data_IF_330097996998
#
_entry.id   IF_330097996998
#
_cell.length_a   1.000
_cell.length_b   1.000
_cell.length_c   1.000
_cell.angle_alpha   90.00
_cell.angle_beta   90.00
_cell.angle_gamma   90.00
#
_symmetry.space_group_name_H-M   'P 1'
#
loop_
_entity.id
_entity.type
_entity.pdbx_description
1 polymer ?
#
# COMPACT_ATOMS: atom_id res chain seq x y z
N UNK A 1 -13.77 40.06 44.35
CA UNK A 1 -13.55 39.92 42.95
C UNK A 1 -12.38 38.24 42.60
N UNK A 2 -13.07 36.92 43.01
CA UNK A 2 -12.58 35.70 43.20
C UNK A 2 -12.80 34.98 42.01
N UNK A 3 -12.24 34.39 41.21
CA UNK A 3 -13.08 33.54 40.45
C UNK A 3 -11.94 32.47 40.38
N UNK A 4 -11.93 31.68 41.11
CA UNK A 4 -11.12 30.07 40.82
C UNK A 4 -11.89 29.30 39.71
N UNK A 5 -11.19 28.94 38.43
CA UNK A 5 -12.06 28.07 37.50
C UNK A 5 -10.84 26.64 37.96
N UNK A 6 -11.13 26.18 38.14
CA UNK A 6 -9.96 24.44 38.71
C UNK A 6 -11.03 23.69 37.14
N UNK A 7 -10.41 23.71 36.02
CA UNK A 7 -10.30 22.83 34.89
C UNK A 7 -10.11 21.63 35.26
N UNK A 8 -11.00 20.69 35.61
CA UNK A 8 -10.53 18.92 35.55
C UNK A 8 -9.91 18.87 34.15
N UNK A 9 -8.73 18.23 33.78
CA UNK A 9 -8.46 17.72 32.47
C UNK A 9 -8.38 16.35 33.03
N UNK A 10 -9.67 15.26 32.35
CA UNK A 10 -10.15 14.05 32.06
C UNK A 10 -9.16 13.55 30.94
N UNK A 11 -8.23 12.43 31.44
CA UNK A 11 -7.20 11.84 31.09
C UNK A 11 -8.01 10.78 29.95
N UNK A 12 -8.84 11.01 28.95
CA UNK A 12 -9.10 9.99 27.99
C UNK A 12 -7.92 9.17 27.57
N UNK A 13 -8.03 7.83 28.50
CA UNK A 13 -7.02 6.24 28.20
C UNK A 13 -7.79 5.80 26.78
N UNK A 14 -7.28 6.45 25.49
CA UNK A 14 -7.91 5.71 24.38
C UNK A 14 -7.48 3.77 24.48
N UNK A 15 -8.46 3.15 24.01
CA UNK A 15 -7.98 1.86 23.85
C UNK A 15 -7.24 1.30 22.83
N UNK A 16 -5.94 0.09 23.24
CA UNK A 16 -5.25 0.32 21.97
C UNK A 16 -6.19 -1.17 20.85
N UNK A 17 -5.70 -0.12 19.33
CA UNK A 17 -6.40 -1.17 18.53
C UNK A 17 -5.64 -3.14 18.27
N UNK A 18 -6.58 -3.64 19.04
CA UNK A 18 -6.44 -4.96 18.69
C UNK A 18 -5.78 -5.78 17.17
N UNK A 19 -4.58 -5.68 16.69
CA UNK A 19 -4.05 -5.81 15.61
C UNK A 19 -4.26 -7.67 15.41
N UNK A 20 -5.15 -8.17 14.43
CA UNK A 20 -5.24 -9.64 14.61
C UNK A 20 -3.44 -10.06 13.74
N UNK A 21 -2.95 -10.60 14.07
CA UNK A 21 -1.63 -11.39 13.49
C UNK A 21 -1.90 -12.25 12.57
N UNK A 22 -2.33 -12.16 11.41
CA UNK A 22 -3.17 -12.37 10.36
C UNK A 22 -1.26 -13.29 10.01
N UNK A 23 -1.51 -15.37 10.06
CA UNK A 23 -1.04 -16.28 10.07
C UNK A 23 0.03 -15.89 8.65
N UNK A 24 0.97 -15.84 7.96
CA UNK A 24 1.43 -16.33 6.93
C UNK A 24 1.20 -17.55 6.38
N UNK A 25 0.23 -17.84 5.49
CA UNK A 25 0.57 -18.64 4.85
C UNK A 25 1.11 -18.48 3.72
N UNK A 26 2.31 -19.38 3.47
CA UNK A 26 2.93 -19.50 2.32
C UNK A 26 2.07 -20.28 1.36
N UNK A 27 1.66 -19.09 0.16
CA UNK A 27 1.89 -19.28 -1.87
C UNK A 27 2.61 -19.38 -2.23
N UNK A 28 3.05 -20.75 -2.43
CA UNK A 28 4.00 -21.32 -3.61
C UNK A 28 3.21 -21.03 -4.99
N UNK A 29 3.49 -20.04 -5.68
CA UNK A 29 2.98 -20.45 -7.42
C UNK A 29 3.81 -20.26 -8.11
N UNK A 30 4.31 -21.04 -8.73
CA UNK A 30 4.61 -21.17 -10.14
C UNK A 30 4.24 -20.70 -11.14
N UNK A 31 4.89 -19.45 -11.37
CA UNK A 31 4.76 -19.00 -13.51
C UNK A 31 5.74 -18.47 -13.75
N UNK A 32 6.03 -19.08 -15.02
CA UNK A 32 7.12 -19.27 -15.87
C UNK A 32 6.92 -17.55 -16.72
N UNK A 33 7.70 -17.26 -17.09
CA UNK A 33 8.45 -16.31 -18.05
C UNK A 33 9.46 -16.24 -18.69
N UNK A 34 10.12 -16.34 -19.65
CA UNK A 34 11.30 -16.92 -20.61
C UNK A 34 11.63 -15.51 -20.97
N UNK A 35 13.07 -14.97 -20.82
CA UNK A 35 13.72 -14.06 -21.59
C UNK A 35 15.02 -14.23 -21.21
N UNK A 36 15.57 -14.68 -22.66
CA UNK A 36 16.71 -14.97 -23.40
C UNK A 36 17.96 -14.18 -22.57
N UNK A 37 19.06 -15.21 -22.97
CA UNK A 37 20.21 -15.01 -22.70
C UNK A 37 20.67 -15.52 -24.37
N UNK A 38 21.98 -14.16 -24.72
CA UNK A 38 22.97 -14.13 -25.40
C UNK A 38 23.94 -13.35 -25.03
N UNK A 39 25.22 -12.94 -25.25
CA UNK A 39 26.11 -13.83 -25.52
C UNK A 39 27.15 -14.43 -24.41
N UNK A 40 28.26 -15.21 -24.74
CA UNK A 40 28.99 -15.43 -25.27
C UNK A 40 29.97 -14.57 -25.32
N UNK A 41 30.97 -15.11 -24.53
CA UNK A 41 32.61 -15.03 -24.90
C UNK A 41 32.59 -16.20 -23.65
N UNK A 42 33.34 -17.40 -24.60
CA UNK A 42 34.70 -18.33 -24.77
C UNK A 42 35.11 -18.39 -23.41
N UNK A 43 35.64 -19.55 -23.01
CA UNK A 43 37.03 -20.48 -22.16
C UNK A 43 37.93 -20.71 -23.25
N UNK A 44 39.12 -20.86 -22.41
CA UNK A 44 39.79 -22.04 -22.10
C UNK A 44 40.46 -22.59 -21.21
N UNK A 45 39.94 -23.49 -20.73
CA UNK A 45 40.64 -24.51 -19.68
C UNK A 45 42.01 -24.36 -19.95
N UNK A 46 42.69 -24.52 -18.60
CA UNK A 46 43.40 -25.18 -18.09
C UNK A 46 44.00 -25.26 -16.72
N UNK A 47 43.75 -26.39 -15.60
CA UNK A 47 44.41 -26.16 -14.37
C UNK A 47 45.60 -27.03 -14.84
N UNK A 48 47.15 -26.67 -14.24
CA UNK A 48 47.62 -27.98 -13.43
C UNK A 48 48.07 -27.48 -11.56
N UNK A 49 47.55 -28.25 -11.39
CA UNK A 49 48.27 -28.11 -9.78
C UNK A 49 49.76 -28.22 -10.34
N UNK A 50 50.43 -27.65 -9.38
CA UNK A 50 51.75 -27.35 -9.09
C UNK A 50 51.57 -26.52 -7.57
N UNK A 51 51.66 -27.62 -6.56
CA UNK A 51 52.17 -27.66 -5.24
C UNK A 51 53.45 -26.73 -4.97
N UNK A 52 53.32 -25.30 -4.55
CA UNK A 52 54.42 -24.57 -3.99
C UNK A 52 54.20 -24.07 -2.58
N UNK A 53 55.21 -23.98 -1.65
CA UNK A 53 54.88 -22.97 -0.58
C UNK A 53 53.83 -23.30 0.56
N UNK A 54 53.59 -24.25 1.56
CA UNK A 54 53.03 -24.02 2.52
C UNK A 54 53.74 -22.68 3.27
N UNK A 55 52.53 -22.22 3.87
CA UNK A 55 52.28 -21.20 4.54
C UNK A 55 50.97 -20.69 5.01
N UNK A 56 49.59 -22.01 5.11
CA UNK A 56 48.92 -21.21 5.72
C UNK A 56 48.87 -21.34 7.08
N UNK A 57 48.55 -20.25 7.94
CA UNK A 57 48.83 -19.89 9.42
C UNK A 57 48.09 -21.01 9.95
N UNK A 58 48.58 -22.34 10.26
CA UNK A 58 47.97 -23.67 10.76
C UNK A 58 46.73 -22.94 11.77
N UNK A 59 45.79 -23.09 11.70
CA UNK A 59 44.56 -24.00 12.33
C UNK A 59 45.17 -24.42 13.62
N UNK A 60 45.14 -24.09 14.36
CA UNK A 60 45.79 -24.37 16.30
C UNK A 60 45.01 -26.24 16.29
N UNK A 61 46.24 -26.84 15.95
CA UNK A 61 45.59 -28.33 15.91
C UNK A 61 45.80 -28.28 17.69
N UNK A 62 44.49 -28.42 18.05
CA UNK A 62 44.64 -29.08 19.31
C UNK A 62 44.87 -30.71 19.42
N UNK A 63 45.96 -30.74 19.89
CA UNK A 63 46.58 -32.46 20.29
C UNK A 63 45.37 -32.75 21.06
N UNK A 64 44.28 -33.66 20.61
CA UNK A 64 43.91 -34.83 21.26
C UNK A 64 44.98 -35.26 22.82
N UNK A 65 44.70 -35.28 23.98
CA UNK A 65 44.69 -35.55 24.83
C UNK A 65 45.12 -36.59 25.71
N UNK A 66 46.39 -37.11 25.03
CA UNK A 66 47.28 -38.29 25.38
C UNK A 66 48.92 -38.42 25.30
N UNK A 67 49.22 -37.19 24.96
CA UNK A 67 50.95 -36.96 25.16
C UNK A 67 50.99 -35.99 26.19
N UNK A 68 50.71 -35.68 26.96
CA UNK A 68 50.64 -35.19 28.55
C UNK A 68 51.86 -35.45 29.78
N UNK A 69 52.67 -36.50 29.00
CA UNK A 69 53.20 -37.08 30.22
C UNK A 69 54.91 -36.83 30.63
N UNK A 70 55.18 -36.03 29.56
CA UNK A 70 57.17 -35.93 29.77
C UNK A 70 57.17 -34.33 29.09
N UNK A 71 57.15 -33.54 29.47
CA UNK A 71 57.50 -32.07 29.42
C UNK A 71 57.17 -31.18 30.16
N UNK A 72 57.50 -30.47 31.59
CA UNK A 72 57.08 -29.54 32.25
C UNK A 72 57.04 -29.48 33.72
N UNK A 73 57.98 -29.56 34.12
CA UNK A 73 57.95 -29.45 36.01
C UNK A 73 56.52 -28.50 35.85
N UNK A 74 56.09 -29.58 36.75
CA UNK A 74 54.90 -28.45 37.33
C UNK A 74 55.27 -27.52 38.19
N UNK A 75 55.28 -26.23 37.25
CA UNK A 75 55.31 -24.96 38.20
C UNK A 75 53.98 -25.02 39.68
N UNK A 76 54.05 -25.64 40.49
CA UNK A 76 53.54 -25.86 41.46
C UNK A 76 53.38 -23.85 42.07
N UNK A 77 52.61 -23.18 41.43
CA UNK A 77 52.27 -22.06 42.14
C UNK A 77 52.29 -21.85 43.62
N UNK A 78 53.12 -21.98 44.59
CA UNK A 78 53.38 -22.45 46.05
C UNK A 78 51.95 -20.95 46.21
N UNK A 79 52.00 -20.03 45.81
CA UNK A 79 50.70 -18.76 45.73
C UNK A 79 49.61 -18.60 45.14
N UNK A 80 48.86 -18.62 45.31
CA UNK A 80 47.25 -18.28 44.67
C UNK A 80 47.39 -16.96 43.94
N UNK A 81 47.39 -16.83 42.28
CA UNK A 81 47.64 -15.87 41.61
C UNK A 81 46.29 -14.55 42.40
N UNK A 82 45.49 -14.94 43.23
CA UNK A 82 44.91 -13.52 43.93
C UNK A 82 45.59 -13.19 45.25
N UNK A 83 46.81 -13.72 45.80
CA UNK A 83 47.86 -13.28 46.48
C UNK A 83 49.00 -12.21 45.62
N UNK A 84 49.31 -12.89 44.47
CA UNK A 84 50.31 -12.42 43.59
C UNK A 84 49.46 -11.02 42.69
N UNK A 85 48.48 -10.88 42.11
CA UNK A 85 48.03 -9.91 42.01
C UNK A 85 46.48 -9.71 42.24
N UNK A 86 46.07 -9.36 44.10
CA UNK A 86 44.38 -8.89 43.97
C UNK A 86 43.91 -8.31 42.91
N UNK A 87 42.37 -8.58 42.79
CA UNK A 87 42.08 -8.18 41.79
C UNK A 87 41.49 -6.59 42.54
N UNK A 88 41.20 -5.68 41.99
CA UNK A 88 40.27 -4.48 42.69
C UNK A 88 38.55 -5.14 43.21
N UNK A 89 38.65 -4.89 43.91
CA UNK A 89 37.50 -4.77 44.26
C UNK A 89 36.51 -3.49 43.95
N UNK A 90 35.80 -3.39 42.69
CA UNK A 90 35.06 -2.51 42.59
C UNK A 90 33.87 -2.72 42.99
N UNK A 91 33.16 -1.57 43.90
CA UNK A 91 32.15 -1.87 44.47
C UNK A 91 30.90 -1.77 43.78
N UNK A 92 30.07 -3.04 43.39
CA UNK A 92 29.14 -2.94 42.22
C UNK A 92 28.49 -1.48 41.57
N UNK A 93 28.94 -1.57 40.15
CA UNK A 93 28.65 0.00 39.83
C UNK A 93 27.24 0.09 40.26
N UNK A 94 26.87 1.47 40.26
CA UNK A 94 25.58 2.25 40.82
C UNK A 94 24.45 1.74 39.54
N UNK A 95 23.59 1.00 39.65
CA UNK A 95 22.80 1.08 38.48
C UNK A 95 22.65 1.75 37.84
N UNK A 96 22.52 1.47 36.32
CA UNK A 96 22.36 2.40 34.93
C UNK A 96 21.60 3.35 35.61
N UNK A 97 21.73 4.24 35.29
CA UNK A 97 20.53 5.36 35.30
C UNK A 97 19.63 5.71 34.38
N UNK A 98 18.46 5.51 34.50
CA UNK A 98 17.42 5.24 33.47
C UNK A 98 16.81 6.69 32.88
N UNK A 99 17.95 7.17 32.43
CA UNK A 99 17.73 8.65 31.53
C UNK A 99 17.37 8.41 30.62
N UNK A 100 16.11 9.03 30.05
CA UNK A 100 15.37 9.33 28.97
C UNK A 100 16.10 9.36 28.09
N UNK A 101 16.21 8.16 27.14
CA UNK A 101 16.95 8.65 25.83
C UNK A 101 15.75 9.60 25.13
N UNK A 102 16.60 10.83 25.34
CA UNK A 102 16.04 11.93 24.02
C UNK A 102 15.16 11.17 22.84
N UNK A 103 14.00 12.01 22.29
CA UNK A 103 13.38 11.36 20.83
C UNK A 103 14.33 12.06 20.30
N UNK A 104 15.66 10.90 19.57
CA UNK A 104 16.57 11.66 18.37
C UNK A 104 15.49 12.03 17.36
N UNK A 105 15.03 12.78 16.58
CA UNK A 105 14.99 13.69 15.25
C UNK A 105 16.02 12.66 14.18
N UNK A 106 15.40 11.50 14.25
CA UNK A 106 15.85 10.43 13.30
C UNK A 106 15.90 11.32 11.83
N UNK A 107 16.72 11.97 11.40
CA UNK A 107 16.73 12.40 9.98
C UNK A 107 16.54 11.53 8.95
N UNK A 108 15.21 10.71 8.99
CA UNK A 108 15.05 10.25 7.87
C UNK A 108 13.99 10.48 7.47
N UNK A 109 14.59 11.74 6.25
CA UNK A 109 14.44 11.07 4.59
C UNK A 109 15.60 11.06 4.00
N UNK A 110 16.44 10.09 4.01
CA UNK A 110 17.22 9.90 3.18
C UNK A 110 17.03 10.34 1.26
N UNK A 111 17.43 10.98 0.58
CA UNK A 111 16.94 11.08 -0.47
C UNK A 111 16.06 9.66 -0.98
N UNK A 112 17.17 8.49 -0.88
CA UNK A 112 16.78 7.43 -1.45
C UNK A 112 15.04 6.95 -0.81
N UNK A 113 15.20 6.90 0.58
CA UNK A 113 13.47 7.18 0.68
C UNK A 113 12.23 7.74 0.04
N UNK A 114 12.84 9.34 0.00
CA UNK A 114 11.62 9.75 -0.96
C UNK A 114 11.35 9.35 -2.22
N UNK A 115 12.14 9.49 -2.95
CA UNK A 115 12.09 8.46 -4.44
C UNK A 115 11.57 7.08 -4.57
N UNK A 116 12.08 6.30 -3.14
CA UNK A 116 11.24 4.72 -3.09
C UNK A 116 9.59 5.19 -2.69
N UNK A 117 9.18 6.40 -1.48
CA UNK A 117 8.17 6.68 -1.01
C UNK A 117 6.93 6.80 -2.85
N UNK A 118 7.86 7.82 -3.76
CA UNK A 118 7.34 8.92 -4.39
C UNK A 118 7.16 7.57 -5.70
N UNK A 119 7.70 6.18 -5.69
CA UNK A 119 7.49 5.57 -6.84
C UNK A 119 6.49 4.42 -6.55
N UNK A 120 6.36 4.19 -5.40
CA UNK A 120 5.30 3.39 -4.75
C UNK A 120 4.08 4.20 -4.75
N UNK A 121 3.30 5.63 -4.43
CA UNK A 121 2.56 6.56 -4.99
C UNK A 121 2.31 6.21 -6.29
N UNK A 122 3.24 6.70 -7.25
CA UNK A 122 2.66 6.68 -8.85
C UNK A 122 2.02 5.41 -8.99
N UNK A 123 3.20 4.05 -8.52
CA UNK A 123 2.26 3.19 -8.69
C UNK A 123 0.67 2.57 -8.10
N UNK A 124 0.56 2.83 -7.01
CA UNK A 124 -0.51 2.94 -6.89
C UNK A 124 -1.99 3.96 -7.34
N UNK A 125 -1.54 5.10 -7.52
CA UNK A 125 -2.19 6.18 -8.08
C UNK A 125 -2.94 5.51 -9.68
N UNK A 126 -1.60 5.16 -10.08
CA UNK A 126 -2.05 4.18 -11.16
C UNK A 126 -2.96 3.05 -11.44
N UNK A 127 -2.39 2.09 -10.17
CA UNK A 127 -3.67 1.28 -10.33
C UNK A 127 -5.16 1.46 -9.51
N UNK A 128 -5.05 2.64 -8.62
CA UNK A 128 -6.35 3.13 -8.27
C UNK A 128 -7.21 4.20 -9.39
N UNK A 129 -6.88 4.66 -10.52
CA UNK A 129 -7.03 5.30 -11.68
C UNK A 129 -7.52 4.17 -12.62
N UNK A 130 -6.88 2.88 -12.68
CA UNK A 130 -7.46 1.47 -13.67
C UNK A 130 -8.94 1.29 -13.13
N UNK A 131 -8.64 1.11 -11.78
CA UNK A 131 -9.57 0.40 -11.01
C UNK A 131 -10.83 0.99 -11.02
N UNK A 132 -10.75 2.64 -11.01
CA UNK A 132 -11.27 3.61 -10.94
C UNK A 132 -12.49 3.55 -12.30
N UNK A 133 -11.46 3.67 -13.46
CA UNK A 133 -11.93 3.56 -15.19
C UNK A 133 -12.52 2.17 -15.47
N UNK A 134 -11.84 0.88 -14.36
CA UNK A 134 -12.79 -0.59 -14.92
C UNK A 134 -14.29 -0.49 -14.11
N UNK A 135 -14.29 0.35 -12.97
CA UNK A 135 -15.98 0.44 -12.22
C UNK A 135 -16.42 1.06 -12.48
N UNK A 136 -16.22 2.14 -13.29
CA UNK A 136 -17.17 2.99 -14.49
C UNK A 136 -17.54 2.60 -15.53
N UNK A 137 -16.39 1.81 -16.68
CA UNK A 137 -16.95 0.40 -17.61
C UNK A 137 -18.22 -0.50 -17.47
N UNK A 138 -18.02 -1.22 -16.06
CA UNK A 138 -19.25 -1.87 -16.25
C UNK A 138 -19.80 -1.56 -15.44
N UNK A 139 -20.43 -0.43 -14.48
CA UNK A 139 -21.61 0.50 -14.31
C UNK A 139 -22.33 1.05 -15.45
N UNK A 140 -21.39 1.59 -16.73
CA UNK A 140 -21.76 2.61 -17.96
C UNK A 140 -23.02 1.85 -18.29
N UNK A 141 -23.18 0.35 -18.44
CA UNK A 141 -24.22 -0.26 -19.30
C UNK A 141 -25.82 -0.22 -18.79
N UNK A 142 -26.02 -0.03 -17.62
CA UNK A 142 -27.07 -0.12 -16.69
C UNK A 142 -27.90 1.31 -17.09
N UNK A 143 -27.17 2.68 -16.90
CA UNK A 143 -27.30 3.81 -16.91
C UNK A 143 -27.83 4.36 -18.45
N UNK A 144 -26.87 3.37 -19.42
CA UNK A 144 -27.45 3.87 -20.80
C UNK A 144 -29.02 3.21 -21.48
N UNK A 145 -29.13 2.32 -20.71
CA UNK A 145 -30.78 1.88 -20.87
C UNK A 145 -31.79 2.76 -20.02
N UNK A 146 -31.87 3.12 -19.11
CA UNK A 146 -32.64 4.51 -18.17
C UNK A 146 -32.74 5.32 -19.29
N UNK A 147 -31.61 5.96 -19.78
CA UNK A 147 -31.31 7.38 -20.44
C UNK A 147 -32.26 7.14 -21.75
N UNK A 148 -32.47 5.82 -22.72
CA UNK A 148 -33.08 5.66 -23.62
C UNK A 148 -34.40 5.47 -23.23
N UNK A 149 -35.10 4.88 -22.00
CA UNK A 149 -36.39 4.97 -21.96
C UNK A 149 -37.06 5.74 -21.75
N UNK A 150 -36.23 6.67 -20.79
CA UNK A 150 -36.76 8.68 -20.43
C UNK A 150 -36.79 9.21 -22.01
N UNK A 151 -36.24 8.88 -22.94
CA UNK A 151 -36.05 9.78 -24.19
C UNK A 151 -37.43 9.13 -24.70
N UNK A 152 -37.50 8.04 -24.57
CA UNK A 152 -38.61 7.48 -25.79
C UNK A 152 -40.06 7.95 -25.04
N UNK A 153 -40.24 7.89 -24.30
CA UNK A 153 -41.75 8.61 -23.44
C UNK A 153 -41.44 9.53 -23.75
N UNK A 154 -40.37 10.67 -23.38
CA UNK A 154 -40.40 12.21 -23.94
C UNK A 154 -40.81 12.38 -25.24
N UNK A 155 -40.49 11.66 -25.93
CA UNK A 155 -40.86 11.69 -27.54
C UNK A 155 -42.41 11.73 -27.84
N UNK A 156 -43.31 10.88 -27.40
CA UNK A 156 -43.51 9.87 -27.47
C UNK A 156 -44.68 10.85 -26.72
N UNK A 157 -44.75 11.70 -25.44
CA UNK A 157 -45.13 12.48 -25.01
C UNK A 157 -45.79 14.05 -26.17
N UNK A 158 -44.73 13.97 -26.73
CA UNK A 158 -44.30 15.31 -27.36
C UNK A 158 -45.03 15.05 -28.66
N UNK A 159 -45.31 14.13 -29.38
CA UNK A 159 -45.91 13.58 -30.68
C UNK A 159 -47.34 13.34 -29.96
N UNK A 160 -47.94 12.93 -29.12
CA UNK A 160 -49.45 13.03 -28.57
C UNK A 160 -50.04 14.40 -28.33
N UNK A 161 -48.83 15.54 -27.91
CA UNK A 161 -49.38 16.79 -27.51
C UNK A 161 -49.60 17.40 -28.62
N UNK A 162 -48.75 16.90 -29.78
CA UNK A 162 -48.69 17.75 -31.31
C UNK A 162 -50.03 16.95 -31.94
N UNK A 163 -50.68 16.06 -31.88
CA UNK A 163 -52.00 15.33 -32.56
C UNK A 163 -53.01 15.77 -31.82
N UNK A 164 -52.90 16.53 -30.40
CA UNK A 164 -54.35 16.82 -29.90
C UNK A 164 -54.03 18.36 -30.53
N UNK A 165 -53.00 19.50 -30.60
CA UNK A 165 -52.79 20.69 -31.04
C UNK A 165 -53.83 20.60 -32.47
N UNK A 166 -53.48 19.68 -33.47
CA UNK A 166 -53.73 19.27 -34.86
C UNK A 166 -55.44 19.34 -34.85
N UNK A 167 -55.79 18.23 -34.34
CA UNK A 167 -57.31 17.79 -33.71
C UNK A 167 -57.86 19.09 -33.28
N UNK A 168 -57.53 20.04 -32.38
CA UNK A 168 -58.36 21.06 -32.01
C UNK A 168 -57.99 22.49 -32.99
N UNK A 169 -57.29 22.40 -33.43
CA UNK A 169 -57.30 23.57 -34.75
C UNK A 169 -57.89 22.64 -35.85
N UNK A 170 -58.21 21.71 -36.53
CA UNK A 170 -59.18 21.29 -37.22
C UNK A 170 -60.61 21.30 -37.21
N UNK A 171 -60.73 20.99 -35.76
CA UNK A 171 -62.76 21.15 -35.50
C UNK A 171 -63.15 22.63 -35.72
N UNK A 172 -62.16 24.02 -35.00
CA UNK A 172 -61.87 24.83 -34.93
C UNK A 172 -62.08 25.47 -36.09
N UNK A 173 -61.84 25.13 -37.41
CA UNK A 173 -61.60 25.10 -38.79
C UNK A 173 -62.75 25.25 -39.39
N UNK A 174 -63.19 23.94 -39.09
CA UNK A 174 -64.31 23.24 -39.57
C UNK A 174 -65.85 23.78 -39.03
N UNK A 175 -66.15 24.59 -37.69
CA UNK A 175 -66.82 24.74 -37.46
C UNK A 175 -66.67 26.58 -37.97
N UNK A 176 -66.00 26.99 -38.31
CA UNK A 176 -66.09 28.50 -38.87
C UNK A 176 -66.22 28.37 -39.98
N UNK A 177 -66.16 27.30 -41.06
CA UNK A 177 -66.88 27.35 -42.56
C UNK A 177 -68.23 26.54 -42.79
N UNK A 178 -68.69 26.38 -41.50
CA UNK A 178 -70.24 25.77 -41.63
C UNK A 178 -70.70 27.10 -40.94
N UNK A 179 -70.45 28.13 -40.14
CA UNK A 179 -71.64 29.59 -39.89
C UNK A 179 -71.45 30.40 -41.48
N UNK A 180 -72.53 29.85 -42.20
CA UNK A 180 -72.58 30.45 -43.51
C UNK A 180 -73.43 31.78 -43.00
N UNK A 181 -73.96 33.25 -43.00
CA UNK A 181 -74.71 33.54 -42.69
C UNK A 181 -75.77 33.62 -43.86
N UNK A 182 -76.61 32.81 -43.68
CA UNK A 182 -78.17 32.30 -44.39
C UNK A 182 -78.96 33.93 -44.01
N UNK A 183 -78.53 35.26 -44.65
CA UNK A 183 -79.05 36.32 -44.87
C UNK A 183 -79.22 36.64 -46.00
N UNK A 184 -80.28 36.25 -46.95
CA UNK A 184 -80.72 36.24 -47.75
C UNK A 184 -82.16 35.83 -48.04
N UNK A 185 -83.48 36.38 -48.48
CA UNK A 185 -83.82 37.81 -48.78
C UNK A 185 -85.25 37.20 -48.27
N UNK A 186 -85.79 38.71 -47.13
CA UNK A 186 -87.12 39.23 -46.70
C UNK A 186 -87.21 40.99 -46.95
N UNK A 187 -87.63 40.85 -48.15
CA UNK A 187 -87.83 42.54 -48.33
C UNK A 187 -88.41 43.05 -49.72
N UNK A 188 -89.68 42.93 -49.95
CA UNK A 188 -90.54 43.32 -51.08
C UNK A 188 -90.96 41.50 -51.59
N UNK A 189 -92.55 42.09 -51.08
CA UNK A 189 -93.66 42.52 -51.92
C UNK A 189 -95.04 42.73 -50.62
#
# INVERSE_FOLDING_TARGET
GEDLHQGGEELIQEPSPNIPVKKCQSASSNDVDEVFCTDKEQTPAKKPRLNDGLSVPGCSHWVDGNQASQLGETSKFVVSPEVVMPIPKVKATTKRSNRKKGKTAILTESPYKRELMEAINEREEKNRIKQEKARMRLFKKENKSKSKETKEKNLKKLEKRRSRKMKTMMTVMMMMMQTVPVCIVESSI
#
